data_IF_051682182003
#
_entry.id   IF_051682182003
#
_cell.length_a   1.000
_cell.length_b   1.000
_cell.length_c   1.000
_cell.angle_alpha   90.00
_cell.angle_beta   90.00
_cell.angle_gamma   90.00
#
_symmetry.space_group_name_H-M   'P 1'
#
loop_
_entity.id
_entity.type
_entity.pdbx_description
1 polymer ?
#
# COMPACT_ATOMS: atom_id res chain seq x y z
N UNK A 1 6.15 74.91 14.32
CA UNK A 1 7.18 73.70 15.05
C UNK A 1 7.60 72.54 14.29
N UNK A 2 8.76 72.95 14.10
CA UNK A 2 9.60 71.79 13.20
C UNK A 2 9.66 70.51 13.91
N UNK A 3 10.07 69.59 13.12
CA UNK A 3 9.98 67.96 13.50
C UNK A 3 10.78 67.57 12.15
N UNK A 4 12.24 66.93 13.02
CA UNK A 4 13.32 66.76 11.86
C UNK A 4 13.10 65.64 11.74
N UNK A 5 13.47 65.51 10.54
CA UNK A 5 13.41 64.06 10.01
C UNK A 5 14.98 63.67 9.74
N UNK A 6 15.56 63.34 10.87
CA UNK A 6 17.05 62.67 10.84
C UNK A 6 17.15 61.50 10.34
N UNK A 7 18.11 61.50 9.02
CA UNK A 7 18.40 60.99 7.99
C UNK A 7 19.87 60.00 8.65
N UNK A 8 18.58 58.77 8.54
CA UNK A 8 19.69 57.82 8.98
C UNK A 8 20.66 57.25 7.68
N UNK A 9 21.98 57.26 7.96
CA UNK A 9 23.31 56.65 6.78
C UNK A 9 22.97 55.77 6.84
N UNK A 10 22.40 55.40 5.41
CA UNK A 10 23.18 53.68 5.28
C UNK A 10 24.34 53.72 5.05
N UNK A 11 25.28 53.31 5.94
CA UNK A 11 26.49 52.85 5.41
C UNK A 11 26.58 51.75 5.02
N UNK A 12 26.77 52.02 3.30
CA UNK A 12 27.22 50.87 2.76
C UNK A 12 28.79 49.97 3.00
N UNK A 13 28.98 49.59 3.56
CA UNK A 13 30.36 48.76 4.07
C UNK A 13 30.25 48.04 2.58
N UNK A 14 31.02 48.81 1.74
CA UNK A 14 32.00 48.56 0.45
C UNK A 14 33.11 47.60 1.00
N UNK A 15 32.67 46.00 1.47
CA UNK A 15 34.07 45.39 1.33
C UNK A 15 35.11 45.51 0.12
N UNK A 16 35.67 46.56 0.22
CA UNK A 16 36.69 46.93 -0.89
C UNK A 16 37.65 45.67 -0.79
N UNK A 17 38.06 44.67 -1.99
CA UNK A 17 39.29 43.96 -1.92
C UNK A 17 40.49 44.54 -1.42
N UNK A 18 41.08 43.84 -0.60
CA UNK A 18 42.51 44.14 -0.33
C UNK A 18 43.69 43.03 -0.37
N UNK A 19 44.66 43.36 -0.62
CA UNK A 19 45.95 42.52 -1.31
C UNK A 19 46.21 41.66 0.18
N UNK A 20 45.80 42.11 1.37
CA UNK A 20 45.90 41.55 2.71
C UNK A 20 44.83 40.70 3.25
N UNK A 21 43.62 40.92 2.86
CA UNK A 21 42.67 40.01 3.37
C UNK A 21 42.36 39.50 1.80
N UNK A 22 42.21 38.65 0.92
CA UNK A 22 42.01 37.58 0.26
C UNK A 22 40.57 37.18 0.45
N UNK A 23 39.71 37.80 -0.79
CA UNK A 23 38.68 37.02 -0.78
C UNK A 23 37.98 35.81 0.18
N UNK A 24 37.17 35.50 0.75
CA UNK A 24 36.73 34.11 1.49
C UNK A 24 36.63 33.09 0.32
N UNK A 25 37.15 32.14 0.34
CA UNK A 25 37.50 30.71 -0.70
C UNK A 25 35.72 30.67 -0.48
N UNK A 26 35.20 30.54 -1.57
CA UNK A 26 33.68 30.07 -1.48
C UNK A 26 34.26 28.60 -2.04
N UNK A 27 34.35 27.32 -0.95
CA UNK A 27 34.25 26.15 -1.22
C UNK A 27 33.00 25.87 -2.24
N UNK A 28 33.39 25.12 -3.39
CA UNK A 28 31.84 24.74 -3.99
C UNK A 28 30.91 24.03 -3.42
N UNK A 29 29.83 23.44 -3.52
CA UNK A 29 29.31 22.90 -2.44
C UNK A 29 29.22 21.56 -2.68
N UNK A 30 29.69 20.39 -1.52
CA UNK A 30 30.23 19.73 -2.00
C UNK A 30 29.05 18.56 -2.26
N UNK A 31 29.34 18.43 -3.83
CA UNK A 31 28.48 17.49 -4.84
C UNK A 31 28.27 16.27 -3.70
N UNK A 32 26.93 16.02 -3.07
CA UNK A 32 26.45 15.37 -2.28
C UNK A 32 26.54 13.76 -3.55
N UNK A 33 27.86 13.17 -3.03
CA UNK A 33 28.06 11.94 -3.27
C UNK A 33 26.74 11.19 -3.72
N UNK A 34 26.46 10.75 -4.70
CA UNK A 34 25.33 9.86 -4.58
C UNK A 34 25.83 8.64 -4.34
N UNK A 35 25.22 8.55 -3.27
CA UNK A 35 24.84 6.87 -2.73
C UNK A 35 24.63 5.97 -3.71
N UNK A 36 25.77 5.46 -4.06
CA UNK A 36 25.74 4.11 -4.78
C UNK A 36 24.60 3.41 -3.97
N UNK A 37 23.76 2.71 -4.61
CA UNK A 37 22.48 2.09 -4.44
C UNK A 37 23.56 0.58 -4.05
N UNK A 38 23.36 0.38 -2.78
CA UNK A 38 23.92 -0.62 -2.20
C UNK A 38 23.31 -1.58 -3.19
N UNK A 39 23.83 -2.47 -3.80
CA UNK A 39 23.19 -3.28 -5.26
C UNK A 39 22.51 -4.68 -4.94
N UNK A 40 22.25 -4.73 -3.71
CA UNK A 40 21.57 -5.68 -2.42
C UNK A 40 20.31 -5.42 -1.80
N UNK A 41 19.80 -4.26 -2.41
CA UNK A 41 18.52 -3.99 -1.95
C UNK A 41 17.34 -5.16 -3.25
N UNK A 42 17.32 -6.35 -3.05
CA UNK A 42 16.06 -7.11 -3.40
C UNK A 42 15.47 -5.79 -4.37
N UNK A 43 14.86 -5.97 -5.43
CA UNK A 43 13.85 -5.38 -5.84
C UNK A 43 12.24 -5.80 -5.23
N UNK A 44 12.02 -5.73 -3.98
CA UNK A 44 11.11 -5.89 -3.22
C UNK A 44 9.55 -5.26 -3.71
N UNK A 45 10.01 -3.79 -3.66
CA UNK A 45 9.45 -2.83 -4.57
C UNK A 45 8.84 -2.82 -5.88
N UNK A 46 9.89 -3.49 -6.36
CA UNK A 46 9.52 -3.44 -8.39
C UNK A 46 8.51 -4.58 -8.05
N UNK A 47 8.99 -5.96 -7.36
CA UNK A 47 7.81 -7.17 -7.12
C UNK A 47 6.60 -6.75 -6.20
N UNK A 48 6.18 -6.36 -5.51
CA UNK A 48 4.93 -5.41 -4.73
C UNK A 48 4.48 -4.69 -5.84
N UNK A 49 4.93 -3.85 -6.78
CA UNK A 49 4.08 -2.96 -7.45
C UNK A 49 3.54 -3.93 -8.57
N UNK A 50 4.47 -4.93 -9.49
CA UNK A 50 3.84 -5.73 -9.88
C UNK A 50 3.01 -6.60 -9.86
N UNK A 51 2.98 -7.41 -8.56
CA UNK A 51 1.74 -7.88 -7.86
C UNK A 51 0.32 -7.38 -7.82
N UNK A 52 0.76 -5.84 -7.40
CA UNK A 52 -0.53 -5.04 -7.10
C UNK A 52 -1.00 -4.83 -8.79
N UNK A 53 -0.65 -4.98 -9.98
CA UNK A 53 -0.77 -4.83 -10.89
C UNK A 53 -1.48 -6.37 -11.72
N UNK A 54 -0.87 -6.84 -11.33
CA UNK A 54 -0.86 -8.64 -12.27
C UNK A 54 -2.48 -9.09 -11.11
N UNK A 55 -2.06 -8.85 -9.81
CA UNK A 55 -3.16 -9.51 -8.90
C UNK A 55 -4.87 -8.64 -9.07
N UNK A 56 -4.61 -7.48 -9.26
CA UNK A 56 -5.92 -6.51 -9.35
C UNK A 56 -6.53 -7.08 -10.85
N UNK A 57 -5.59 -7.12 -11.97
CA UNK A 57 -6.26 -7.44 -13.15
C UNK A 57 -7.27 -9.21 -13.08
N UNK A 58 -6.49 -10.12 -12.43
CA UNK A 58 -6.95 -11.77 -11.72
C UNK A 58 -7.65 -11.09 -10.84
N UNK A 59 -8.11 -10.13 -9.90
CA UNK A 59 -9.45 -10.02 -9.32
C UNK A 59 -10.67 -10.01 -9.74
N UNK A 60 -10.42 -8.89 -10.73
CA UNK A 60 -11.21 -8.46 -11.52
C UNK A 60 -11.87 -9.58 -12.08
N UNK A 61 -11.32 -10.42 -12.85
CA UNK A 61 -11.92 -11.63 -13.41
C UNK A 61 -12.59 -12.26 -12.48
N UNK A 62 -11.99 -12.81 -11.73
CA UNK A 62 -12.45 -14.17 -10.13
C UNK A 62 -13.56 -13.25 -9.59
N UNK A 63 -13.65 -11.91 -9.38
CA UNK A 63 -14.89 -11.52 -8.67
C UNK A 63 -16.07 -11.22 -9.12
N UNK A 64 -15.90 -10.58 -10.43
CA UNK A 64 -16.92 -10.20 -11.87
C UNK A 64 -17.47 -11.97 -12.00
N UNK A 65 -16.38 -12.73 -11.84
CA UNK A 65 -17.21 -14.58 -12.33
C UNK A 65 -17.75 -15.03 -11.26
N UNK A 66 -17.21 -14.29 -10.12
CA UNK A 66 -18.19 -14.80 -9.11
C UNK A 66 -19.46 -14.16 -8.63
N UNK A 67 -19.32 -13.02 -8.73
CA UNK A 67 -20.46 -12.06 -8.76
C UNK A 67 -21.46 -12.83 -9.57
N UNK A 68 -21.57 -12.78 -11.14
CA UNK A 68 -22.35 -13.27 -12.02
C UNK A 68 -22.92 -14.69 -11.75
N UNK A 69 -21.87 -15.64 -11.42
CA UNK A 69 -22.45 -16.88 -10.78
C UNK A 69 -23.27 -16.79 -9.90
N UNK A 70 -23.28 -16.09 -8.99
CA UNK A 70 -23.78 -15.65 -7.52
C UNK A 70 -25.43 -14.97 -7.96
N UNK A 71 -25.34 -13.88 -8.81
CA UNK A 71 -26.52 -12.94 -8.93
C UNK A 71 -27.47 -12.74 -9.97
N UNK A 72 -26.83 -13.85 -11.13
CA UNK A 72 -27.12 -13.55 -12.57
C UNK A 72 -27.78 -14.93 -12.91
N UNK A 73 -27.01 -16.14 -12.36
CA UNK A 73 -27.03 -17.26 -12.78
C UNK A 73 -28.34 -18.18 -12.46
N UNK A 74 -29.58 -18.94 -13.04
CA UNK A 74 -30.33 -19.87 -12.45
C UNK A 74 -31.20 -19.16 -11.25
N UNK A 75 -31.60 -18.13 -11.28
CA UNK A 75 -32.40 -17.84 -10.19
C UNK A 75 -31.84 -16.61 -9.03
N UNK A 76 -30.69 -16.74 -9.12
CA UNK A 76 -29.64 -15.60 -8.78
C UNK A 76 -29.59 -15.43 -6.98
N UNK A 77 -29.31 -14.35 -5.99
CA UNK A 77 -29.44 -14.94 -4.85
C UNK A 77 -30.48 -15.59 -4.30
N UNK A 78 -31.93 -16.20 -4.59
CA UNK A 78 -32.71 -16.72 -3.78
C UNK A 78 -32.62 -18.38 -4.07
N UNK A 79 -31.33 -18.64 -4.65
CA UNK A 79 -31.07 -20.14 -5.14
C UNK A 79 -29.90 -20.27 -3.77
N UNK A 80 -29.15 -19.41 -3.48
CA UNK A 80 -27.99 -19.32 -2.36
C UNK A 80 -28.24 -19.75 -1.12
N UNK A 81 -28.31 -21.06 -1.22
CA UNK A 81 -28.90 -21.93 0.28
C UNK A 81 -27.15 -23.26 0.74
N UNK A 82 -27.53 -23.79 1.50
CA UNK A 82 -26.39 -24.92 1.87
C UNK A 82 -26.11 -25.83 1.18
N UNK A 83 -27.83 -26.02 0.32
CA UNK A 83 -27.00 -27.01 -0.62
C UNK A 83 -26.53 -26.82 -2.09
N UNK A 84 -26.69 -25.61 -2.34
CA UNK A 84 -26.13 -25.10 -3.20
C UNK A 84 -24.22 -24.90 -3.03
N UNK A 85 -23.90 -23.94 -1.97
CA UNK A 85 -22.81 -24.05 -1.70
C UNK A 85 -22.08 -25.33 -1.53
N UNK A 86 -22.94 -26.37 -0.70
CA UNK A 86 -22.39 -27.94 -0.53
C UNK A 86 -21.85 -28.49 -1.66
N UNK A 87 -23.06 -28.51 -2.96
CA UNK A 87 -22.62 -28.80 -4.29
C UNK A 87 -21.67 -28.01 -5.28
N UNK A 88 -21.20 -26.58 -4.47
CA UNK A 88 -20.27 -26.05 -5.25
C UNK A 88 -19.15 -26.50 -5.14
N UNK A 89 -18.77 -26.50 -3.50
CA UNK A 89 -17.49 -27.05 -3.33
C UNK A 89 -17.32 -28.62 -3.20
N UNK A 90 -18.57 -29.18 -3.18
CA UNK A 90 -17.73 -30.79 -3.72
C UNK A 90 -16.92 -31.12 -4.89
N UNK A 91 -16.78 -29.44 -5.87
CA UNK A 91 -15.67 -29.95 -6.78
C UNK A 91 -14.48 -29.02 -6.51
N UNK A 92 -13.32 -29.64 -6.84
CA UNK A 92 -11.99 -29.06 -6.54
C UNK A 92 -12.13 -27.85 -7.08
N UNK A 93 -12.43 -27.65 -8.19
CA UNK A 93 -12.80 -26.53 -9.10
C UNK A 93 -12.84 -25.59 -8.50
N UNK A 94 -13.89 -25.10 -7.84
CA UNK A 94 -14.78 -23.80 -7.30
C UNK A 94 -14.08 -24.26 -5.93
N UNK A 95 -13.38 -25.48 -5.16
CA UNK A 95 -12.78 -24.50 -3.77
C UNK A 95 -11.79 -23.28 -4.32
N UNK A 96 -11.42 -24.17 -5.08
CA UNK A 96 -9.72 -23.69 -5.34
C UNK A 96 -9.94 -22.41 -5.89
N UNK A 97 -11.08 -21.95 -6.76
CA UNK A 97 -11.24 -20.32 -7.30
C UNK A 97 -11.47 -20.13 -5.90
N UNK A 98 -12.45 -20.48 -5.53
CA UNK A 98 -12.76 -19.10 -4.11
C UNK A 98 -11.54 -18.90 -2.89
N UNK A 99 -11.22 -20.12 -2.92
CA UNK A 99 -9.53 -19.78 -1.89
C UNK A 99 -8.49 -18.68 -2.69
N UNK A 100 -8.32 -19.00 -4.02
CA UNK A 100 -7.35 -18.08 -4.85
C UNK A 100 -8.19 -16.76 -4.72
N UNK A 101 -9.45 -16.34 -4.89
CA UNK A 101 -10.23 -15.16 -4.51
C UNK A 101 -9.76 -14.50 -3.20
N UNK A 102 -10.17 -15.73 -2.42
CA UNK A 102 -9.84 -15.15 -0.96
C UNK A 102 -8.27 -14.27 -0.65
N UNK A 103 -7.44 -15.16 -1.31
CA UNK A 103 -5.84 -15.01 -0.78
C UNK A 103 -5.60 -14.09 -1.75
N UNK A 104 -5.58 -13.71 -2.73
CA UNK A 104 -5.75 -12.81 -4.10
C UNK A 104 -6.26 -11.24 -3.40
N UNK A 105 -7.51 -11.21 -2.96
CA UNK A 105 -8.19 -10.30 -2.57
C UNK A 105 -7.91 -9.27 -0.82
N UNK A 106 -7.37 -10.58 -0.32
CA UNK A 106 -6.52 -10.37 1.33
C UNK A 106 -5.19 -9.72 1.17
N UNK A 107 -4.54 -10.57 0.31
CA UNK A 107 -3.22 -9.86 -0.04
C UNK A 107 -2.80 -8.42 -0.69
N UNK A 108 -3.92 -8.28 -1.79
CA UNK A 108 -3.77 -7.03 -2.53
C UNK A 108 -4.80 -5.89 -1.61
N UNK A 109 -5.29 -6.68 -1.14
CA UNK A 109 -6.23 -5.36 -0.01
C UNK A 109 -5.23 -4.67 1.16
N UNK A 110 -4.90 -5.69 1.75
CA UNK A 110 -3.88 -5.43 2.78
C UNK A 110 -2.57 -4.55 2.45
N UNK A 111 -2.03 -4.98 0.86
CA UNK A 111 -1.08 -4.18 0.49
C UNK A 111 -1.77 -2.92 -0.24
N UNK A 112 -2.72 -2.60 -0.42
CA UNK A 112 -3.10 -1.33 -1.21
C UNK A 112 -3.78 -0.33 0.39
N UNK A 113 -4.35 -1.04 1.33
CA UNK A 113 -4.78 -0.34 2.62
C UNK A 113 -3.44 -0.21 3.55
N UNK A 114 -2.22 -0.70 3.64
CA UNK A 114 -1.08 -0.41 4.14
C UNK A 114 -0.58 0.73 3.11
N UNK A 115 -0.44 0.94 2.32
CA UNK A 115 -0.18 2.25 1.24
C UNK A 115 -0.97 3.03 2.09
N UNK A 116 -2.27 3.33 1.63
CA UNK A 116 -3.13 4.23 2.22
C UNK A 116 -2.89 4.49 4.00
N UNK A 117 -2.47 4.17 4.84
CA UNK A 117 -2.12 4.54 6.24
C UNK A 117 -0.76 4.94 5.96
N UNK A 118 0.22 4.31 5.15
CA UNK A 118 1.25 5.18 5.10
C UNK A 118 1.36 6.80 4.74
N UNK A 119 0.10 7.02 3.59
CA UNK A 119 -0.22 8.21 3.22
C UNK A 119 -0.95 9.43 4.25
N UNK A 120 -1.29 8.23 4.58
CA UNK A 120 -2.63 9.60 5.32
C UNK A 120 -2.07 9.16 7.04
N UNK A 121 -1.53 8.31 7.59
CA UNK A 121 -1.01 8.46 8.84
C UNK A 121 0.12 9.48 9.89
N UNK A 122 0.04 10.61 9.98
CA UNK A 122 0.66 11.18 10.49
C UNK A 122 1.82 10.76 11.40
N UNK A 123 1.33 10.26 11.88
CA UNK A 123 2.39 9.93 13.40
C UNK A 123 2.66 8.57 13.33
N UNK A 124 3.74 8.25 14.03
CA UNK A 124 4.40 6.99 13.24
C UNK A 124 4.09 5.74 14.66
N UNK A 125 3.17 6.27 15.61
CA UNK A 125 2.58 5.22 16.87
C UNK A 125 0.89 4.63 16.15
N UNK A 126 0.53 5.97 15.90
CA UNK A 126 -1.13 5.20 14.84
C UNK A 126 -0.55 4.98 13.68
N UNK A 127 0.09 5.01 12.92
CA UNK A 127 0.58 4.01 11.98
C UNK A 127 1.05 2.56 11.83
N UNK A 128 1.95 2.64 13.21
CA UNK A 128 2.17 1.15 13.58
C UNK A 128 1.42 0.36 14.28
N UNK A 129 0.32 0.49 14.62
CA UNK A 129 -0.89 0.39 15.60
C UNK A 129 -2.03 -0.07 14.66
N UNK A 130 -2.24 0.78 13.12
CA UNK A 130 -2.81 0.12 12.11
C UNK A 130 -2.72 -0.34 11.29
N UNK A 131 -1.05 -0.87 10.91
CA UNK A 131 -0.92 -1.67 10.48
C UNK A 131 -0.57 -2.95 10.99
N UNK A 132 -0.43 -3.25 12.20
CA UNK A 132 -0.53 -4.36 13.28
C UNK A 132 -2.06 -5.12 13.50
N UNK A 133 -3.59 -3.86 13.56
CA UNK A 133 -4.13 -4.45 13.47
C UNK A 133 -4.99 -5.19 12.07
N UNK A 134 -4.22 -4.44 10.85
CA UNK A 134 -4.42 -4.49 9.56
C UNK A 134 -4.25 -5.64 8.73
N UNK A 135 -2.54 -6.15 9.61
CA UNK A 135 -1.93 -7.42 9.40
C UNK A 135 -2.68 -8.66 9.99
N UNK A 136 -2.54 -8.11 11.56
CA UNK A 136 -3.77 -9.45 12.27
C UNK A 136 -5.01 -9.86 11.73
N UNK A 137 -5.66 -8.99 11.04
CA UNK A 137 -7.10 -9.21 10.45
C UNK A 137 -6.84 -9.96 9.78
N UNK A 138 -6.00 -9.40 8.20
CA UNK A 138 -5.80 -10.08 6.88
C UNK A 138 -5.02 -11.22 7.51
N UNK A 139 -4.15 -11.84 8.08
CA UNK A 139 -3.95 -13.32 8.79
C UNK A 139 -5.37 -14.26 9.43
N UNK A 140 -5.81 -13.50 10.40
CA UNK A 140 -6.86 -14.17 11.12
C UNK A 140 -8.34 -14.70 10.20
N UNK A 141 -8.31 -13.85 9.25
CA UNK A 141 -9.07 -14.11 7.76
C UNK A 141 -9.01 -15.17 6.94
N UNK A 142 -7.67 -15.01 6.34
CA UNK A 142 -7.26 -15.79 5.21
C UNK A 142 -7.01 -17.26 6.02
N UNK A 143 -6.47 -17.22 7.35
CA UNK A 143 -6.21 -18.99 8.29
C UNK A 143 -7.91 -19.35 8.20
N UNK A 144 -8.53 -18.56 8.62
CA UNK A 144 -10.12 -18.84 9.20
C UNK A 144 -10.85 -19.17 7.93
N UNK A 145 -10.77 -18.58 6.17
CA UNK A 145 -11.31 -19.26 5.46
C UNK A 145 -10.83 -20.17 4.57
N UNK A 146 -9.09 -20.12 4.63
CA UNK A 146 -9.02 -21.46 4.00
C UNK A 146 -9.11 -22.65 5.14
N UNK A 147 -9.03 -22.80 6.53
CA UNK A 147 -9.55 -23.55 7.64
C UNK A 147 -10.96 -24.24 6.71
N UNK A 148 -12.22 -23.31 6.45
CA UNK A 148 -13.40 -23.05 6.46
C UNK A 148 -13.60 -24.31 5.05
N UNK A 149 -12.48 -24.18 3.88
CA UNK A 149 -12.99 -24.43 2.80
C UNK A 149 -12.21 -25.57 2.72
N UNK A 150 -11.27 -26.27 3.51
CA UNK A 150 -10.59 -27.62 3.59
C UNK A 150 -11.41 -28.38 4.75
N UNK A 151 -11.68 -27.95 5.29
CA UNK A 151 -12.79 -28.55 6.42
C UNK A 151 -14.14 -28.93 6.08
N UNK A 152 -14.34 -27.97 4.84
CA UNK A 152 -16.30 -28.02 4.66
C UNK A 152 -16.24 -29.40 4.02
N UNK A 153 -17.66 -30.21 5.05
CA UNK A 153 -17.99 -31.40 4.58
C UNK A 153 -19.50 -31.51 4.35
N UNK A 154 -19.47 -31.58 2.72
CA UNK A 154 -20.99 -31.32 2.45
C UNK A 154 -21.65 -32.59 2.46
N UNK A 155 -21.33 -33.17 3.49
CA UNK A 155 -22.19 -34.71 3.89
C UNK A 155 -22.65 -34.26 5.34
N UNK A 156 -22.92 -33.35 5.99
CA UNK A 156 -23.17 -32.76 7.25
C UNK A 156 -24.46 -32.86 7.24
N UNK A 157 -25.12 -33.74 7.98
CA UNK A 157 -26.72 -33.55 7.77
C UNK A 157 -27.22 -32.68 9.71
#
# INVERSE_FOLDING_TARGET
MSADVSSAEMTSSSTAYSPDNPAPVIEPPRLRTKRTPKATRTNFEMYGWLFMRLSGIVLVVLVLGHLVIQLVVDGGVSRINFAFVAGRWASPFWQTWDLLMLWLAMLHGANGLRTVINDYAERDTTRFWLKMVLYTATVFTVFLGTLVIFTFDPNIR
#
